data_IF_818926164564
#
_entry.id   IF_818926164564
#
_cell.length_a   1.000
_cell.length_b   1.000
_cell.length_c   1.000
_cell.angle_alpha   90.00
_cell.angle_beta   90.00
_cell.angle_gamma   90.00
#
_symmetry.space_group_name_H-M   'P 1'
#
loop_
_entity.id
_entity.type
_entity.pdbx_description
1 polymer ?
#
# COMPACT_ATOMS: atom_id res chain seq x y z
N UNK A 1 -20.42 15.82 -11.30
CA UNK A 1 -21.21 14.75 -11.18
C UNK A 1 -20.96 13.38 -11.34
N UNK A 2 -20.32 13.48 -12.83
CA UNK A 2 -19.77 12.20 -13.07
C UNK A 2 -17.96 12.05 -12.55
N UNK A 3 -17.57 13.36 -12.82
CA UNK A 3 -16.31 13.29 -11.43
C UNK A 3 -16.79 12.98 -10.19
N UNK A 4 -16.33 13.16 -9.23
CA UNK A 4 -16.54 12.84 -7.88
C UNK A 4 -17.32 11.24 -7.72
N UNK A 5 -18.32 10.78 -9.07
CA UNK A 5 -18.70 8.79 -8.89
C UNK A 5 -17.62 8.30 -9.16
N UNK A 6 -16.65 9.08 -10.60
CA UNK A 6 -15.90 7.95 -10.69
C UNK A 6 -14.61 8.28 -9.65
N UNK A 7 -14.25 8.96 -8.79
CA UNK A 7 -13.62 9.27 -7.67
C UNK A 7 -13.90 8.16 -6.57
N UNK A 8 -14.79 8.54 -6.41
CA UNK A 8 -15.82 7.67 -5.48
C UNK A 8 -15.17 5.87 -5.41
N UNK A 9 -15.70 5.40 -7.01
CA UNK A 9 -15.61 4.26 -7.63
C UNK A 9 -13.92 3.87 -7.18
N UNK A 10 -13.08 4.72 -7.53
CA UNK A 10 -11.55 4.31 -7.30
C UNK A 10 -11.23 3.99 -6.16
N UNK A 11 -12.04 4.90 -5.27
CA UNK A 11 -11.30 4.95 -3.40
C UNK A 11 -12.05 3.39 -3.19
N UNK A 12 -12.84 3.49 -3.29
CA UNK A 12 -13.68 1.54 -3.03
C UNK A 12 -13.15 0.78 -3.43
N UNK A 13 -12.83 1.22 -5.07
CA UNK A 13 -12.09 -0.53 -5.40
C UNK A 13 -10.45 -0.03 -4.68
N UNK A 14 -9.76 0.78 -4.52
CA UNK A 14 -8.88 0.73 -3.82
C UNK A 14 -8.80 0.16 -2.43
N UNK A 15 -9.38 0.34 -1.95
CA UNK A 15 -10.05 0.12 -0.37
C UNK A 15 -10.26 -1.73 -0.66
N UNK A 16 -10.73 -1.93 -1.53
CA UNK A 16 -10.83 -3.94 -1.43
C UNK A 16 -9.91 -4.10 -1.94
N UNK A 17 -8.97 -3.74 -2.92
CA UNK A 17 -7.15 -4.58 -3.33
C UNK A 17 -6.83 -4.54 -1.74
N UNK A 18 -6.78 -3.15 -1.35
CA UNK A 18 -5.71 -2.98 0.28
C UNK A 18 -6.61 -3.59 1.33
N UNK A 19 -7.89 -3.94 1.43
CA UNK A 19 -8.57 -4.97 2.07
C UNK A 19 -7.31 -6.34 1.90
N UNK A 20 -7.61 -6.91 0.80
CA UNK A 20 -6.68 -8.09 -0.18
C UNK A 20 -5.46 -8.35 0.54
N UNK A 21 -5.01 -7.62 0.25
CA UNK A 21 -3.38 -7.41 0.37
C UNK A 21 -3.47 -7.69 2.19
N UNK A 22 -4.17 -6.45 2.94
CA UNK A 22 -3.50 -6.67 4.53
C UNK A 22 -4.41 -8.04 5.02
N UNK A 23 -5.25 -8.96 4.36
CA UNK A 23 -6.14 -9.52 4.50
C UNK A 23 -5.26 -11.39 4.41
N UNK A 24 -4.17 -11.24 3.44
CA UNK A 24 -3.22 -12.31 3.13
C UNK A 24 -2.15 -12.13 3.85
N UNK A 25 -1.63 -10.81 4.39
CA UNK A 25 -0.34 -10.92 5.18
C UNK A 25 -0.89 -10.99 6.48
N UNK A 26 -1.45 -10.58 6.86
CA UNK A 26 -2.27 -10.24 8.38
C UNK A 26 -2.68 -12.44 8.63
N UNK A 27 -2.93 -12.79 7.88
CA UNK A 27 -2.96 -14.22 8.22
C UNK A 27 -1.97 -15.19 7.90
N UNK A 28 -0.97 -14.81 7.12
CA UNK A 28 -0.30 -15.58 7.13
C UNK A 28 0.67 -15.21 8.25
N UNK A 29 0.74 -14.08 9.06
CA UNK A 29 1.60 -13.78 10.23
C UNK A 29 0.74 -14.01 11.49
N UNK A 30 -0.07 -14.70 11.49
CA UNK A 30 -0.97 -15.18 12.66
C UNK A 30 -1.56 -13.69 13.18
N UNK A 31 -1.88 -12.92 12.80
CA UNK A 31 -1.84 -11.33 13.06
C UNK A 31 -3.94 -10.58 13.22
N UNK A 32 -4.20 -10.45 14.37
CA UNK A 32 -6.29 -10.52 14.13
C UNK A 32 -5.88 -8.47 14.07
N UNK A 33 -7.24 -8.09 13.51
CA UNK A 33 -7.70 -6.91 13.00
C UNK A 33 -8.48 -7.14 12.05
N UNK A 34 -9.50 -5.96 12.10
CA UNK A 34 -10.33 -5.75 11.21
C UNK A 34 -9.78 -5.02 9.78
N UNK A 35 -9.16 -5.54 8.47
CA UNK A 35 -8.86 -4.99 7.74
C UNK A 35 -9.50 -4.22 6.65
N UNK A 36 -10.82 -4.35 6.98
CA UNK A 36 -11.79 -4.11 6.03
C UNK A 36 -11.70 -2.10 6.30
N UNK A 37 -11.77 -2.30 7.77
CA UNK A 37 -12.03 -0.92 7.97
C UNK A 37 -10.97 -0.15 8.04
N UNK A 38 -9.62 -0.89 8.49
CA UNK A 38 -8.46 -0.21 8.30
C UNK A 38 -8.12 0.28 6.72
N UNK A 39 -8.48 -0.39 5.32
CA UNK A 39 -8.40 -0.09 4.20
C UNK A 39 -9.10 0.84 3.75
N UNK A 40 -10.12 0.63 4.64
CA UNK A 40 -11.18 2.33 4.16
C UNK A 40 -10.45 3.41 4.84
N UNK A 41 -10.01 3.69 6.13
CA UNK A 41 -9.54 4.45 6.96
C UNK A 41 -8.20 5.08 6.05
N UNK A 42 -7.07 3.77 5.81
CA UNK A 42 -6.03 4.24 5.07
C UNK A 42 -5.93 4.76 3.73
N UNK A 43 -7.27 4.42 2.81
CA UNK A 43 -7.61 4.98 1.69
C UNK A 43 -8.29 6.59 1.97
N UNK A 44 -9.03 6.41 2.67
CA UNK A 44 -9.01 7.75 2.72
C UNK A 44 -8.49 8.60 3.37
N UNK A 45 -7.48 8.64 4.21
CA UNK A 45 -6.64 9.53 4.95
C UNK A 45 -4.98 9.82 3.92
N UNK A 46 -5.11 8.82 2.73
CA UNK A 46 -4.48 9.19 1.36
C UNK A 46 -5.21 10.24 0.74
N UNK A 47 -6.69 10.07 0.60
CA UNK A 47 -7.22 10.53 -0.33
C UNK A 47 -7.64 12.42 0.25
N UNK A 48 -7.27 12.65 1.94
CA UNK A 48 -7.14 13.58 2.03
C UNK A 48 -5.98 14.35 2.08
N UNK A 49 -4.70 13.63 2.14
CA UNK A 49 -3.29 14.31 1.70
C UNK A 49 -3.35 14.62 0.42
N UNK A 50 -3.80 13.96 -0.26
CA UNK A 50 -3.51 14.49 -1.66
C UNK A 50 -4.80 14.79 -2.73
N UNK A 51 -5.02 15.76 -2.08
CA UNK A 51 -7.12 16.08 -2.33
C UNK A 51 -7.03 16.50 -4.00
N UNK A 52 -5.49 17.41 -4.22
CA UNK A 52 -5.41 17.99 -5.54
C UNK A 52 -5.35 17.18 -6.67
N UNK A 53 -4.79 15.56 -6.54
CA UNK A 53 -4.95 14.57 -7.19
C UNK A 53 -6.49 14.64 -7.45
N UNK A 54 -7.20 13.60 -6.54
CA UNK A 54 -8.49 13.32 -6.54
C UNK A 54 -9.25 14.15 -7.14
N UNK A 55 -9.52 15.61 -6.89
CA UNK A 55 -10.55 16.98 -6.66
C UNK A 55 -10.36 17.09 -9.04
N UNK A 56 -10.10 16.43 -9.78
CA UNK A 56 -10.51 16.40 -10.94
C UNK A 56 -9.56 17.12 -11.99
N UNK A 57 -8.31 17.78 -11.49
CA UNK A 57 -7.41 18.64 -11.87
C UNK A 57 -6.49 17.88 -12.48
N UNK A 58 -6.78 16.90 -12.71
CA UNK A 58 -6.20 15.82 -13.70
C UNK A 58 -6.90 15.12 -14.33
N UNK A 59 -6.99 15.35 -16.29
CA UNK A 59 -7.43 14.21 -17.02
C UNK A 59 -7.62 12.94 -16.87
N UNK A 60 -6.23 12.10 -15.96
CA UNK A 60 -6.07 10.85 -15.59
C UNK A 60 -6.23 10.43 -14.05
N UNK A 61 -6.60 9.15 -13.76
CA UNK A 61 -6.68 8.82 -12.63
C UNK A 61 -5.57 7.93 -11.89
N UNK A 62 -4.94 8.20 -11.10
CA UNK A 62 -4.38 7.14 -10.30
C UNK A 62 -4.86 5.60 -10.69
N UNK A 63 -3.98 4.24 -11.09
CA UNK A 63 -4.00 2.88 -10.81
C UNK A 63 -4.24 2.88 -9.71
N UNK A 64 -5.16 1.93 -9.25
CA UNK A 64 -5.76 1.73 -7.93
C UNK A 64 -4.38 1.06 -7.11
N UNK A 65 -3.67 0.42 -7.75
CA UNK A 65 -2.53 0.07 -7.01
C UNK A 65 -1.74 0.92 -6.60
N UNK A 66 -1.40 1.44 -7.30
CA UNK A 66 -0.47 3.17 -6.68
C UNK A 66 -0.98 3.50 -5.66
N UNK A 67 -2.28 3.78 -5.31
CA UNK A 67 -3.22 4.63 -4.19
C UNK A 67 -2.91 3.24 -3.54
N UNK A 68 -3.04 2.24 -3.36
CA UNK A 68 -2.58 1.13 -2.17
C UNK A 68 -1.24 1.51 -1.77
N UNK A 69 -0.44 1.41 -2.80
CA UNK A 69 1.72 1.56 -3.06
C UNK A 69 1.61 2.93 -1.97
N UNK A 70 0.71 3.91 -2.60
CA UNK A 70 0.62 5.42 -1.55
C UNK A 70 0.55 5.19 -0.35
N UNK A 71 -0.89 4.56 0.09
CA UNK A 71 -1.62 4.36 1.27
C UNK A 71 -1.03 3.47 2.67
N UNK A 72 -0.31 2.62 1.95
CA UNK A 72 0.66 1.58 2.74
C UNK A 72 1.76 2.43 3.24
N UNK A 73 2.50 3.25 1.77
CA UNK A 73 3.71 3.81 2.70
C UNK A 73 3.51 4.73 3.79
N UNK A 74 2.22 5.47 3.63
CA UNK A 74 2.06 6.37 4.65
C UNK A 74 1.66 5.92 6.16
N UNK A 75 0.96 4.58 5.89
CA UNK A 75 0.85 4.06 6.74
C UNK A 75 2.44 3.78 7.60
N UNK A 76 2.92 3.30 7.08
CA UNK A 76 4.15 2.73 8.01
C UNK A 76 4.79 3.49 8.06
N UNK A 77 5.01 4.91 7.42
CA UNK A 77 5.84 6.07 8.03
C UNK A 77 4.54 6.81 9.50
N UNK A 78 3.95 6.08 9.51
CA UNK A 78 2.32 6.81 10.91
C UNK A 78 3.16 5.95 12.02
N UNK A 79 3.55 6.81 13.18
CA UNK A 79 3.75 6.47 14.26
C UNK A 79 2.73 5.36 15.42
N UNK A 80 1.14 5.85 14.63
CA UNK A 80 0.07 5.25 15.30
C UNK A 80 -0.14 4.00 15.46
N UNK A 81 0.84 3.07 14.87
CA UNK A 81 0.22 1.68 14.75
C UNK A 81 0.98 1.00 15.59
N UNK A 82 0.29 -0.36 16.76
CA UNK A 82 0.87 -1.28 17.49
C UNK A 82 2.18 -1.94 16.50
N UNK A 83 3.26 -2.42 16.60
CA UNK A 83 4.23 -3.83 16.32
C UNK A 83 4.15 -4.56 15.23
N UNK A 84 3.25 -5.28 15.74
CA UNK A 84 2.48 -6.33 15.10
C UNK A 84 1.69 -5.65 13.70
N UNK A 85 1.07 -4.51 14.25
CA UNK A 85 -0.02 -4.05 12.50
C UNK A 85 1.22 -3.42 11.64
N UNK A 86 1.87 -2.55 12.05
CA UNK A 86 3.21 -2.43 11.52
C UNK A 86 3.85 -3.59 10.29
N UNK A 87 4.13 -4.85 11.12
CA UNK A 87 4.73 -5.56 10.42
C UNK A 87 3.55 -5.97 8.73
N UNK A 88 2.46 -5.85 9.63
CA UNK A 88 1.50 -6.56 8.38
C UNK A 88 1.58 -5.83 7.47
N UNK A 89 1.20 -3.74 7.66
CA UNK A 89 1.57 -3.12 6.47
C UNK A 89 2.83 -2.94 5.58
N UNK A 90 4.07 -3.08 6.64
CA UNK A 90 5.11 -3.30 5.74
C UNK A 90 5.41 -4.48 4.64
N UNK A 91 4.78 -5.92 4.80
CA UNK A 91 4.85 -7.05 4.23
C UNK A 91 3.96 -6.56 2.97
N UNK A 92 2.91 -6.06 3.53
CA UNK A 92 1.53 -5.75 2.37
C UNK A 92 1.94 -4.34 1.56
N UNK A 93 2.93 -3.69 1.83
CA UNK A 93 3.95 -2.82 0.96
C UNK A 93 4.67 -3.39 -0.17
N UNK A 94 5.44 -4.04 0.78
CA UNK A 94 6.68 -5.06 -0.05
C UNK A 94 5.79 -6.11 -1.23
N UNK A 95 4.74 -6.30 -0.87
CA UNK A 95 3.95 -7.40 -2.02
C UNK A 95 3.69 -6.40 -3.26
N UNK A 96 2.69 -5.38 -2.81
CA UNK A 96 2.41 -4.74 -3.52
C UNK A 96 3.20 -4.43 -4.42
N UNK A 97 4.55 -3.41 -3.87
CA UNK A 97 5.94 -3.20 -4.81
C UNK A 97 6.49 -4.08 -5.79
N UNK A 98 6.25 -4.99 -5.36
CA UNK A 98 7.09 -6.47 -6.21
C UNK A 98 5.58 -6.52 -7.08
N UNK A 99 4.08 -6.51 -7.36
CA UNK A 99 3.70 -6.54 -8.13
C UNK A 99 3.76 -5.23 -9.46
N UNK A 100 3.78 -3.95 -8.92
CA UNK A 100 4.45 -3.26 -9.72
C UNK A 100 5.73 -3.22 -10.67
N UNK A 101 6.37 -3.85 -9.52
CA UNK A 101 7.88 -4.00 -10.41
C UNK A 101 7.86 -5.12 -11.69
N UNK A 102 7.03 -6.51 -11.16
CA UNK A 102 6.45 -7.51 -11.78
C UNK A 102 5.59 -7.76 -12.85
N UNK A 103 4.60 -7.02 -12.71
CA UNK A 103 3.00 -6.78 -13.46
C UNK A 103 2.97 -5.90 -13.92
N UNK A 104 3.32 -4.35 -13.31
CA UNK A 104 2.67 -2.99 -13.72
C UNK A 104 3.49 -2.13 -13.87
N UNK A 105 4.93 -2.60 -14.10
CA UNK A 105 6.06 -1.52 -14.75
C UNK A 105 5.73 -0.16 -15.58
N UNK A 106 4.69 -0.75 -16.13
CA UNK A 106 4.47 0.60 -16.85
C UNK A 106 3.70 1.59 -15.97
N UNK A 107 3.79 1.44 -14.85
CA UNK A 107 2.95 2.27 -14.07
C UNK A 107 4.09 3.63 -13.48
N UNK A 108 5.57 2.74 -13.40
CA UNK A 108 6.52 3.73 -12.93
C UNK A 108 7.00 5.09 -14.56
N UNK A 109 5.99 4.42 -15.82
CA UNK A 109 6.52 5.18 -17.01
C UNK A 109 5.21 6.78 -16.85
N UNK A 110 4.06 6.35 -16.11
CA UNK A 110 3.07 7.06 -16.08
C UNK A 110 3.45 8.23 -14.43
N UNK A 111 3.45 9.35 -15.26
CA UNK A 111 4.03 10.22 -14.11
C UNK A 111 3.33 10.89 -12.56
N UNK A 112 1.65 10.24 -12.68
CA UNK A 112 0.81 10.31 -11.92
C UNK A 112 1.19 9.12 -11.16
N UNK A 113 1.16 7.90 -11.84
CA UNK A 113 1.34 6.92 -11.18
C UNK A 113 2.79 6.95 -10.33
N UNK A 114 4.09 7.07 -10.61
CA UNK A 114 5.19 7.69 -10.18
C UNK A 114 5.25 8.12 -8.81
N UNK A 115 4.27 9.14 -9.15
CA UNK A 115 4.26 10.46 -8.11
C UNK A 115 3.89 9.45 -6.86
N UNK A 116 2.50 8.76 -6.72
CA UNK A 116 2.72 7.76 -5.47
C UNK A 116 3.15 6.73 -5.46
N UNK A 117 4.32 6.18 -6.17
CA UNK A 117 4.92 4.83 -6.31
C UNK A 117 6.15 5.12 -5.63
N UNK A 118 6.75 6.33 -5.94
CA UNK A 118 8.39 6.56 -6.08
C UNK A 118 8.76 7.16 -4.50
N UNK A 119 7.91 7.45 -3.80
CA UNK A 119 8.16 7.65 -1.98
C UNK A 119 7.67 6.26 -1.43
N UNK A 120 6.77 5.64 -1.88
CA UNK A 120 6.94 4.47 -1.23
C UNK A 120 8.00 3.17 -1.46
N UNK A 121 8.67 2.96 -2.58
CA UNK A 121 10.00 2.52 -2.68
C UNK A 121 10.92 3.13 -1.66
N UNK A 122 11.04 4.34 -1.24
CA UNK A 122 12.10 4.84 -0.53
C UNK A 122 11.76 4.28 1.21
N UNK A 123 10.58 4.29 1.70
CA UNK A 123 10.21 3.88 2.33
C UNK A 123 10.27 2.55 2.82
N UNK A 124 10.32 1.66 1.37
CA UNK A 124 10.31 -0.10 1.59
C UNK A 124 11.72 -0.19 1.44
N UNK A 125 12.78 0.64 1.11
CA UNK A 125 14.37 0.54 0.98
C UNK A 125 14.90 0.54 2.50
N UNK A 126 14.26 1.51 3.18
CA UNK A 126 14.42 1.98 4.76
C UNK A 126 13.87 0.55 5.65
N UNK A 127 12.88 0.60 5.56
CA UNK A 127 12.19 -0.81 5.98
C UNK A 127 12.89 -1.97 6.07
N UNK A 128 13.20 -1.99 4.55
CA UNK A 128 13.93 -3.04 4.27
C UNK A 128 15.15 -3.65 5.12
N UNK A 129 15.77 -2.40 5.06
CA UNK A 129 17.21 -2.56 5.93
C UNK A 129 16.82 -2.75 7.27
N UNK A 130 15.75 -2.60 7.75
CA UNK A 130 15.27 -2.50 8.93
C UNK A 130 14.55 -4.33 9.34
N UNK A 131 14.18 -4.87 8.68
CA UNK A 131 13.71 -6.05 8.62
C UNK A 131 14.29 -7.45 8.07
N UNK A 132 15.43 -6.97 7.33
CA UNK A 132 17.02 -7.86 7.11
C UNK A 132 17.30 -8.09 8.30
N UNK A 133 17.45 -7.06 9.48
CA UNK A 133 18.37 -6.94 10.78
C UNK A 133 17.23 -8.07 11.26
N UNK A 134 15.81 -8.19 11.41
CA UNK A 134 14.92 -9.14 12.09
C UNK A 134 14.68 -10.98 12.41
N UNK A 135 14.23 -11.44 13.24
CA UNK A 135 14.03 -12.41 13.12
C UNK A 135 13.77 -13.27 12.61
N UNK A 136 12.35 -12.59 12.49
CA UNK A 136 11.07 -13.45 11.99
C UNK A 136 11.01 -13.30 10.36
N UNK A 137 11.82 -12.48 9.86
CA UNK A 137 12.29 -12.93 8.26
C UNK A 137 13.62 -13.72 8.04
N UNK A 138 13.89 -13.90 8.76
CA UNK A 138 15.04 -15.06 9.05
C UNK A 138 14.66 -16.64 8.75
N UNK A 139 13.85 -16.36 9.45
CA UNK A 139 12.61 -17.94 9.80
C UNK A 139 11.54 -17.87 8.32
N UNK A 140 11.02 -16.91 7.75
CA UNK A 140 10.27 -16.63 5.92
C UNK A 140 11.53 -17.23 5.55
N UNK A 141 12.29 -16.19 5.43
CA UNK A 141 13.62 -16.95 4.05
C UNK A 141 13.73 -18.27 4.49
N UNK A 142 13.92 -18.94 5.35
CA UNK A 142 14.33 -20.32 5.85
C UNK A 142 13.53 -21.18 5.05
N UNK A 143 11.88 -20.73 5.35
CA UNK A 143 10.80 -21.69 5.05
C UNK A 143 11.02 -21.62 3.36
N UNK A 144 11.57 -20.40 2.37
CA UNK A 144 11.93 -20.61 1.09
C UNK A 144 12.90 -20.90 0.27
N UNK A 145 13.74 -22.01 1.18
CA UNK A 145 14.79 -22.55 0.73
C UNK A 145 14.89 -24.27 1.34
N UNK A 146 13.77 -24.20 1.46
CA UNK A 146 13.54 -25.62 2.68
C UNK A 146 12.38 -26.41 1.52
#
# INVERSE_FOLDING_TARGET
>A
MIGTIIGNLHKSSASLILENLLNLQKTSLGIQFDAEKLSIDLVNELWIKEEDFFNWRYINWPNKLSICVASLSYAVMSENHSDNKREVLIASLLVALTEVESRYRHLLDRPIDRHFISPALAVAEKEDDRFSRSSIWQDLGALKNS
#
